data_IF_017178728745
#
_entry.id   IF_017178728745
#
_cell.length_a   1.000
_cell.length_b   1.000
_cell.length_c   1.000
_cell.angle_alpha   90.00
_cell.angle_beta   90.00
_cell.angle_gamma   90.00
#
_symmetry.space_group_name_H-M   'P 1'
#
loop_
_entity.id
_entity.type
_entity.pdbx_description
1 polymer ?
#
# COMPACT_ATOMS: atom_id res chain seq x y z
N UNK A 1 21.55 8.78 22.80
CA UNK A 1 21.19 7.86 21.79
C UNK A 1 20.02 6.60 22.69
N UNK A 2 19.43 6.25 22.61
CA UNK A 2 18.40 5.25 22.88
C UNK A 2 19.16 3.76 22.72
N UNK A 3 19.51 3.56 23.87
CA UNK A 3 20.08 2.26 23.91
C UNK A 3 19.50 0.82 23.61
N UNK A 4 19.89 -0.07 22.46
CA UNK A 4 19.44 -1.24 22.76
C UNK A 4 19.66 -1.80 23.79
N UNK A 5 18.78 -2.66 24.25
CA UNK A 5 17.34 -3.81 23.65
C UNK A 5 16.31 -3.00 24.06
N UNK A 6 16.00 -1.67 24.46
CA UNK A 6 15.39 -0.75 24.79
C UNK A 6 14.27 -0.74 23.58
N UNK A 7 14.47 0.17 22.63
CA UNK A 7 14.26 0.19 20.97
C UNK A 7 14.69 -1.21 20.23
N UNK A 8 13.93 -1.64 19.58
CA UNK A 8 13.81 -2.84 18.89
C UNK A 8 12.47 -2.66 17.81
N UNK A 9 12.88 -2.40 16.87
CA UNK A 9 11.90 -2.03 15.20
C UNK A 9 11.30 -2.97 14.79
N UNK A 10 12.24 -4.40 15.25
CA UNK A 10 11.55 -5.21 15.05
C UNK A 10 10.15 -6.23 15.57
N UNK A 11 9.84 -5.53 16.77
CA UNK A 11 8.68 -6.11 17.55
C UNK A 11 7.52 -5.54 16.96
N UNK A 12 7.36 -4.32 16.25
CA UNK A 12 6.16 -4.09 15.84
C UNK A 12 5.96 -4.92 14.32
N UNK A 13 6.86 -5.56 14.10
CA UNK A 13 6.69 -6.37 12.78
C UNK A 13 6.61 -8.02 12.91
N UNK A 14 6.78 -8.18 13.94
CA UNK A 14 6.47 -9.54 14.51
C UNK A 14 5.45 -10.42 14.02
N UNK A 15 4.26 -9.84 14.06
CA UNK A 15 3.29 -10.37 13.30
C UNK A 15 2.15 -10.13 12.42
N UNK A 16 1.04 -10.28 11.68
CA UNK A 16 0.56 -9.46 10.61
C UNK A 16 -0.37 -8.53 11.20
N UNK A 17 -1.08 -8.94 12.35
CA UNK A 17 -2.22 -7.17 13.21
C UNK A 17 -1.27 -6.55 13.52
N UNK A 18 0.01 -6.75 14.17
CA UNK A 18 0.53 -5.31 14.23
C UNK A 18 1.38 -4.73 13.17
N UNK A 19 1.97 -5.53 12.13
CA UNK A 19 2.16 -4.69 10.93
C UNK A 19 1.17 -4.14 9.57
N UNK A 20 -0.54 -4.48 10.44
CA UNK A 20 -1.46 -4.03 9.96
C UNK A 20 -2.02 -2.49 10.25
N UNK A 21 -2.08 -2.69 11.22
CA UNK A 21 -1.82 -1.47 12.38
C UNK A 21 -1.28 -0.68 12.68
N UNK A 22 0.35 -0.65 12.63
CA UNK A 22 1.38 0.22 12.24
C UNK A 22 1.20 0.86 10.48
N UNK A 23 0.95 -0.06 9.63
CA UNK A 23 1.23 0.68 7.96
C UNK A 23 0.76 1.70 8.13
N UNK A 24 1.31 2.97 7.59
CA UNK A 24 1.52 4.72 7.16
C UNK A 24 0.47 4.63 5.97
N UNK A 25 1.16 3.98 4.66
CA UNK A 25 0.61 4.00 3.78
C UNK A 25 -0.68 2.89 3.31
N UNK A 26 -1.74 3.24 2.99
CA UNK A 26 -2.61 2.17 2.21
C UNK A 26 -3.26 2.52 0.60
N UNK A 27 -3.26 1.25 -0.47
CA UNK A 27 -3.85 1.84 -1.55
C UNK A 27 -5.57 1.35 -1.33
N UNK A 28 -6.02 1.80 -2.39
CA UNK A 28 -7.33 1.26 -2.58
C UNK A 28 -7.78 1.67 -4.24
N UNK A 29 -9.18 0.60 -4.31
CA UNK A 29 -9.39 1.37 -5.92
C UNK A 29 -9.87 2.36 -6.05
N UNK A 30 -9.88 3.38 -5.02
CA UNK A 30 -10.44 5.05 -5.04
C UNK A 30 -9.17 5.76 -5.75
N UNK A 31 -7.76 4.93 -5.54
CA UNK A 31 -7.23 5.72 -6.01
C UNK A 31 -6.10 5.33 -7.10
N UNK A 32 -6.40 5.37 -7.86
CA UNK A 32 -6.51 4.33 -9.03
C UNK A 32 -7.15 5.09 -10.16
N UNK A 33 -6.09 5.14 -11.53
CA UNK A 33 -6.61 6.08 -12.39
C UNK A 33 -6.70 4.70 -13.47
N UNK A 34 -7.97 4.67 -14.25
CA UNK A 34 -7.79 3.73 -15.68
C UNK A 34 -7.96 4.28 -16.94
N UNK A 35 -6.60 4.72 -17.23
CA UNK A 35 -6.32 5.78 -18.87
C UNK A 35 -7.24 4.77 -20.08
N UNK A 36 -8.26 5.30 -20.54
CA UNK A 36 -8.78 4.45 -21.52
C UNK A 36 -8.63 5.27 -22.89
N UNK A 37 -8.12 4.83 -24.06
CA UNK A 37 -7.72 5.30 -25.29
C UNK A 37 -8.78 4.90 -26.08
N UNK A 38 -9.49 5.72 -26.81
CA UNK A 38 -10.83 5.58 -27.56
C UNK A 38 -10.34 6.12 -28.95
N UNK A 39 -10.74 5.06 -30.49
CA UNK A 39 -10.74 5.28 -31.71
C UNK A 39 -12.23 5.21 -32.51
N UNK A 40 -12.50 6.45 -33.52
CA UNK A 40 -13.45 6.76 -33.72
C UNK A 40 -13.96 5.46 -34.45
N UNK A 41 -14.92 5.13 -34.58
CA UNK A 41 -15.82 3.93 -35.20
C UNK A 41 -16.44 3.29 -34.69
N UNK A 42 -17.57 2.71 -35.10
CA UNK A 42 -18.37 1.79 -34.31
C UNK A 42 -17.79 -0.08 -34.46
N UNK A 43 -17.94 -0.43 -33.69
CA UNK A 43 -17.50 -1.65 -34.42
C UNK A 43 -15.90 -2.54 -34.38
N UNK A 44 -14.85 -1.72 -33.82
CA UNK A 44 -13.48 -1.67 -33.87
C UNK A 44 -13.23 -3.44 -33.25
N UNK A 45 -12.61 -4.19 -33.63
CA UNK A 45 -11.64 -5.58 -33.29
C UNK A 45 -10.31 -5.01 -33.10
#
# INVERSE_FOLDING_TARGET
MEPQPQTRLRRMRRNDTLRRMTRETRLSVDNLIMPLFVRPGSGVR
#
